data_IF_713861485916
#
_entry.id   IF_713861485916
#
_cell.length_a   1.000
_cell.length_b   1.000
_cell.length_c   1.000
_cell.angle_alpha   90.00
_cell.angle_beta   90.00
_cell.angle_gamma   90.00
#
_symmetry.space_group_name_H-M   'P 1'
#
loop_
_entity.id
_entity.type
_entity.pdbx_description
1 polymer ?
#
# COMPACT_ATOMS: atom_id res chain seq x y z
N UNK A 1 14.72 27.68 -10.52
CA UNK A 1 13.53 27.00 -11.57
C UNK A 1 14.63 25.55 -12.11
N UNK A 2 13.67 24.47 -11.12
CA UNK A 2 14.04 23.16 -10.67
C UNK A 2 13.37 22.71 -11.72
N UNK A 3 13.75 22.18 -13.05
CA UNK A 3 13.68 21.46 -14.64
C UNK A 3 13.57 20.34 -14.18
N UNK A 4 12.14 19.72 -13.80
CA UNK A 4 11.38 18.69 -14.33
C UNK A 4 12.24 17.27 -15.03
N UNK A 5 13.34 16.87 -14.88
CA UNK A 5 14.21 15.75 -14.61
C UNK A 5 14.58 14.51 -13.76
N UNK A 6 14.19 15.34 -12.26
CA UNK A 6 14.19 14.71 -11.09
C UNK A 6 12.94 13.45 -10.93
N UNK A 7 11.55 13.61 -11.63
CA UNK A 7 10.35 13.60 -11.53
C UNK A 7 10.54 12.22 -12.64
N UNK A 8 11.87 12.13 -13.52
CA UNK A 8 11.70 11.49 -14.65
C UNK A 8 13.21 10.26 -14.51
N UNK A 9 13.28 10.23 -13.45
CA UNK A 9 14.45 9.10 -13.13
C UNK A 9 14.08 8.48 -12.27
N UNK A 10 12.50 7.96 -11.40
CA UNK A 10 12.24 7.50 -11.11
C UNK A 10 10.80 7.54 -11.93
N UNK A 11 10.70 7.03 -13.15
CA UNK A 11 10.01 6.42 -14.26
C UNK A 11 9.48 5.12 -13.48
N UNK A 12 8.18 4.73 -14.50
CA UNK A 12 7.57 3.53 -14.22
C UNK A 12 8.10 2.21 -14.07
N UNK A 13 9.38 2.27 -13.62
CA UNK A 13 10.23 0.89 -13.54
C UNK A 13 10.20 0.41 -12.01
N UNK A 14 9.53 -0.67 -12.59
CA UNK A 14 9.20 -1.57 -11.21
C UNK A 14 7.69 -1.60 -10.62
N UNK A 15 6.71 -0.21 -11.07
CA UNK A 15 5.91 -0.45 -10.87
C UNK A 15 4.83 -1.46 -11.18
N UNK A 16 5.05 -2.31 -12.55
CA UNK A 16 3.63 -3.25 -13.00
C UNK A 16 4.14 -3.94 -12.87
N UNK A 17 5.69 -4.54 -12.64
CA UNK A 17 6.06 -5.61 -11.69
C UNK A 17 5.37 -5.90 -10.53
N UNK A 18 5.98 -4.86 -9.88
CA UNK A 18 5.36 -4.58 -8.59
C UNK A 18 3.87 -4.97 -8.31
N UNK A 19 2.81 -4.37 -9.25
CA UNK A 19 1.20 -4.46 -9.02
C UNK A 19 1.11 -6.29 -9.21
N UNK A 20 1.76 -6.99 -10.75
CA UNK A 20 1.60 -8.59 -10.31
C UNK A 20 2.30 -8.91 -9.51
N UNK A 21 2.96 -8.63 -8.79
CA UNK A 21 3.66 -9.27 -7.62
C UNK A 21 2.88 -9.55 -6.44
N UNK A 22 2.27 -8.11 -6.18
CA UNK A 22 1.49 -7.65 -5.60
C UNK A 22 0.22 -8.56 -5.33
N UNK A 23 -0.57 -9.05 -6.46
CA UNK A 23 -1.30 -9.93 -6.43
C UNK A 23 -0.96 -11.22 -6.06
N UNK A 24 0.03 -11.33 -6.75
CA UNK A 24 0.67 -13.28 -6.73
C UNK A 24 1.07 -13.46 -5.15
N UNK A 25 1.22 -12.37 -4.91
CA UNK A 25 2.26 -12.81 -3.01
C UNK A 25 0.92 -12.69 -2.12
N UNK A 26 0.13 -11.74 -2.57
CA UNK A 26 -1.21 -12.07 -1.72
C UNK A 26 -2.17 -13.17 -1.65
N UNK A 27 -2.34 -13.88 -3.14
CA UNK A 27 -3.15 -15.36 -3.47
C UNK A 27 -2.28 -16.20 -2.93
N UNK A 28 -1.02 -16.16 -2.75
CA UNK A 28 0.07 -16.90 -2.68
C UNK A 28 -0.02 -17.40 -0.90
N UNK A 29 -0.50 -16.13 0.02
CA UNK A 29 -0.64 -16.37 1.59
C UNK A 29 -2.63 -16.80 1.60
N UNK A 30 -3.33 -16.87 0.56
CA UNK A 30 -4.35 -17.27 0.61
C UNK A 30 -4.54 -18.96 0.83
N UNK A 31 -3.06 -19.62 0.21
CA UNK A 31 -3.62 -20.74 -0.75
C UNK A 31 -2.63 -21.47 0.35
N UNK A 32 -2.00 -20.74 1.53
CA UNK A 32 -1.03 -21.95 2.71
C UNK A 32 -2.13 -22.81 3.26
N UNK A 33 -1.85 -23.44 4.25
CA UNK A 33 -2.41 -25.04 4.84
C UNK A 33 -2.87 -23.95 5.96
N UNK A 34 -2.56 -22.78 6.67
CA UNK A 34 -2.89 -21.58 7.61
C UNK A 34 -2.97 -20.44 6.86
N UNK A 35 -3.95 -20.40 6.46
CA UNK A 35 -3.51 -18.81 5.56
C UNK A 35 -3.62 -17.37 6.59
N UNK A 36 -2.76 -16.83 6.48
CA UNK A 36 -2.95 -15.34 6.56
C UNK A 36 -3.94 -14.03 6.22
N UNK A 37 -4.31 -14.83 5.41
CA UNK A 37 -5.71 -13.87 4.32
C UNK A 37 -6.84 -14.85 4.09
N UNK A 38 -8.11 -14.37 4.61
CA UNK A 38 -9.13 -15.17 4.80
C UNK A 38 -9.38 -15.78 2.80
N UNK A 39 -9.49 -17.18 2.40
CA UNK A 39 -9.64 -17.57 0.84
C UNK A 39 -10.59 -16.54 0.55
N UNK A 40 -11.89 -16.23 1.14
CA UNK A 40 -13.17 -15.55 0.82
C UNK A 40 -12.84 -13.82 0.10
N UNK A 41 -11.89 -13.04 0.77
CA UNK A 41 -11.41 -12.06 0.66
C UNK A 41 -10.26 -12.17 -0.71
N UNK A 42 -11.85 -11.79 -2.06
CA UNK A 42 -11.16 -11.03 -2.98
C UNK A 42 -9.98 -10.52 -3.65
N UNK A 43 -8.34 -10.71 -3.64
CA UNK A 43 -7.63 -10.02 -3.96
C UNK A 43 -8.12 -8.67 -4.99
N UNK A 44 -8.00 -9.42 -6.13
CA UNK A 44 -8.74 -8.56 -7.50
C UNK A 44 -9.49 -7.85 -7.43
N UNK A 45 -10.50 -7.90 -6.47
CA UNK A 45 -12.29 -7.41 -6.53
C UNK A 45 -12.18 -6.44 -5.39
N UNK A 46 -11.14 -5.69 -4.90
CA UNK A 46 -11.37 -4.98 -3.00
C UNK A 46 -12.47 -3.17 -3.05
N UNK A 47 -12.40 -3.42 -4.46
CA UNK A 47 -12.95 -2.24 -4.66
C UNK A 47 -14.60 -2.16 -4.07
N UNK A 48 -15.24 -1.32 -3.13
CA UNK A 48 -15.98 -1.17 -2.57
C UNK A 48 -16.61 -2.23 -1.25
N UNK A 49 -15.26 -2.96 -0.66
CA UNK A 49 -15.13 -3.90 0.19
C UNK A 49 -14.77 -3.04 1.47
N UNK A 50 -15.09 -2.95 2.70
CA UNK A 50 -14.37 -2.63 4.28
C UNK A 50 -12.48 -2.72 3.86
N UNK A 51 -12.40 -1.94 4.80
CA UNK A 51 -10.95 -2.10 4.94
C UNK A 51 -10.64 -3.64 5.63
N UNK A 52 -9.56 -3.76 4.88
CA UNK A 52 -9.24 -5.43 5.30
C UNK A 52 -8.70 -5.83 6.31
N UNK A 53 -9.16 -5.01 7.46
CA UNK A 53 -9.11 -5.32 9.01
C UNK A 53 -7.66 -6.22 10.00
N UNK A 54 -8.65 -7.43 9.56
CA UNK A 54 -8.65 -8.73 9.54
C UNK A 54 -7.68 -9.03 9.00
N UNK A 55 -7.08 -8.95 7.83
CA UNK A 55 -6.00 -9.40 7.03
C UNK A 55 -4.84 -8.91 7.29
N UNK A 56 -4.89 -7.47 7.41
CA UNK A 56 -3.95 -6.91 8.12
C UNK A 56 -3.60 -6.74 9.10
N UNK A 57 -4.09 -7.65 10.49
CA UNK A 57 -3.86 -7.94 11.77
C UNK A 57 -3.12 -9.20 11.63
N UNK A 58 -3.58 -10.42 10.66
CA UNK A 58 -3.34 -11.87 10.37
C UNK A 58 -1.74 -11.39 10.39
N UNK A 59 -1.42 -10.38 8.88
CA UNK A 59 0.04 -10.13 8.73
C UNK A 59 0.84 -9.59 9.37
N UNK A 60 0.24 -8.81 10.24
CA UNK A 60 0.93 -7.95 11.43
C UNK A 60 1.55 -8.86 12.64
N UNK A 61 0.80 -9.82 12.86
CA UNK A 61 0.96 -10.49 14.12
C UNK A 61 1.58 -12.23 13.44
N UNK A 62 1.83 -12.32 12.38
CA UNK A 62 1.86 -13.30 11.74
C UNK A 62 3.41 -13.52 11.91
N UNK A 63 4.45 -15.04 12.26
CA UNK A 63 5.87 -15.44 12.33
C UNK A 63 6.81 -14.84 11.14
N UNK A 64 5.88 -14.17 10.28
CA UNK A 64 6.92 -14.04 9.09
C UNK A 64 7.74 -13.06 9.25
N UNK A 65 9.43 -13.15 8.57
CA UNK A 65 10.27 -12.14 8.48
C UNK A 65 9.33 -10.63 8.89
N UNK A 66 10.16 -9.82 9.43
CA UNK A 66 9.37 -8.55 9.36
C UNK A 66 9.21 -7.52 7.75
N UNK A 67 10.77 -7.56 7.28
CA UNK A 67 10.63 -7.35 5.75
C UNK A 67 9.69 -7.89 5.33
N UNK A 68 8.93 -9.40 4.94
CA UNK A 68 8.19 -9.88 4.11
C UNK A 68 6.59 -9.69 4.81
N UNK A 69 6.57 -9.06 5.99
CA UNK A 69 5.04 -8.47 6.89
C UNK A 69 5.17 -7.35 6.07
N UNK A 70 6.47 -6.57 6.42
CA UNK A 70 6.11 -4.53 5.71
C UNK A 70 5.64 -5.11 4.27
N UNK A 71 6.46 -5.92 3.82
CA UNK A 71 6.13 -6.53 1.74
C UNK A 71 4.36 -6.63 1.91
N UNK A 72 4.24 -7.28 2.67
CA UNK A 72 2.70 -7.80 2.30
C UNK A 72 1.61 -6.77 2.47
N UNK A 73 1.49 -6.42 3.93
CA UNK A 73 1.17 -5.11 4.44
C UNK A 73 0.82 -3.88 3.40
N UNK A 74 2.05 -4.06 2.71
CA UNK A 74 2.13 -2.58 1.81
C UNK A 74 1.21 -2.98 0.47
N UNK A 75 1.37 -4.42 -0.05
CA UNK A 75 0.49 -5.13 -1.34
C UNK A 75 -0.90 -4.72 -0.74
N UNK A 76 -1.34 -5.38 0.61
CA UNK A 76 -2.82 -5.45 0.59
C UNK A 76 -3.15 -3.50 1.22
N UNK A 77 -2.60 -3.30 1.76
CA UNK A 77 -3.27 -1.49 1.84
C UNK A 77 -3.32 -0.74 0.72
N UNK A 78 -2.01 -0.48 -0.28
CA UNK A 78 -1.85 -0.11 -1.47
C UNK A 78 -2.71 -0.57 -1.94
N UNK A 79 -3.15 -1.97 -2.91
CA UNK A 79 -4.35 -2.49 -3.27
C UNK A 79 -5.38 -2.23 -2.91
N UNK A 80 -5.91 -2.44 -1.95
CA UNK A 80 -6.85 -2.25 -1.65
C UNK A 80 -7.61 -0.38 -1.96
N UNK A 81 -6.37 -0.14 -1.35
CA UNK A 81 -6.46 2.06 -1.38
C UNK A 81 -6.95 2.44 -3.12
N UNK A 82 -5.65 1.87 -3.54
CA UNK A 82 -5.74 2.48 -4.66
C UNK A 82 -7.30 1.49 -5.73
N UNK A 83 -7.58 0.52 -5.26
CA UNK A 83 -8.91 0.15 -6.06
C UNK A 83 -10.22 1.01 -5.59
N UNK A 84 -10.01 1.77 -4.44
CA UNK A 84 -10.91 2.40 -3.59
C UNK A 84 -11.14 4.05 -4.30
N UNK A 85 -9.76 4.38 -5.10
CA UNK A 85 -10.00 5.80 -5.29
C UNK A 85 -9.54 5.90 -6.49
N UNK A 86 -9.74 4.63 -7.47
CA UNK A 86 -9.02 4.70 -8.90
C UNK A 86 -7.61 4.98 -9.02
N UNK A 87 -6.86 4.86 -8.33
CA UNK A 87 -5.40 5.38 -8.02
C UNK A 87 -4.52 4.55 -9.33
N UNK A 88 -2.81 4.55 -8.85
CA UNK A 88 -2.40 4.28 -9.69
C UNK A 88 -0.88 4.61 -8.67
N UNK A 89 -0.09 3.25 -8.71
CA UNK A 89 1.13 2.65 -8.04
C UNK A 89 1.94 3.51 -8.44
N UNK A 90 2.92 4.33 -7.75
CA UNK A 90 3.50 5.15 -7.78
C UNK A 90 4.70 5.07 -7.06
N UNK A 91 6.18 6.36 -7.02
CA UNK A 91 6.99 6.37 -5.76
C UNK A 91 6.71 7.51 -5.08
N UNK A 92 6.10 7.60 -3.89
CA UNK A 92 5.94 8.43 -3.08
C UNK A 92 7.24 8.83 -1.68
N UNK A 93 7.90 10.23 -1.79
CA UNK A 93 8.84 10.66 -1.11
C UNK A 93 8.57 9.73 0.66
N UNK A 94 9.33 9.36 0.69
CA UNK A 94 9.57 9.04 2.32
C UNK A 94 10.20 10.62 3.27
N UNK A 95 9.44 11.32 3.76
CA UNK A 95 10.24 12.21 4.77
C UNK A 95 10.86 11.97 5.85
N UNK A 96 10.78 10.66 6.21
CA UNK A 96 11.33 9.87 7.44
C UNK A 96 12.62 9.13 6.80
N UNK A 97 13.29 8.77 5.69
CA UNK A 97 14.16 8.40 5.48
C UNK A 97 15.52 9.30 5.57
N UNK A 98 15.66 9.39 6.68
CA UNK A 98 17.39 10.04 7.41
C UNK A 98 18.65 9.43 7.06
N UNK A 99 18.85 9.56 5.73
CA UNK A 99 20.40 9.31 5.02
C UNK A 99 20.67 8.68 3.81
N UNK A 100 21.01 9.37 2.97
CA UNK A 100 21.17 9.37 1.61
C UNK A 100 19.85 9.43 0.69
N UNK A 101 21.15 10.05 -0.59
CA UNK A 101 19.66 10.61 -2.05
C UNK A 101 19.65 8.95 -2.81
N UNK A 102 19.31 8.18 -2.26
CA UNK A 102 18.86 6.89 -2.79
C UNK A 102 17.76 5.88 -1.72
N UNK A 103 17.12 6.77 -0.82
CA UNK A 103 16.60 5.65 0.19
C UNK A 103 15.06 6.33 0.07
N UNK A 104 15.12 7.52 -0.06
CA UNK A 104 13.95 8.70 -0.17
C UNK A 104 12.62 8.17 -0.57
N UNK A 105 12.26 6.89 -1.11
CA UNK A 105 10.92 7.14 -1.65
C UNK A 105 10.35 5.41 -1.07
N UNK A 106 9.22 5.58 -1.06
CA UNK A 106 7.97 4.57 -0.76
C UNK A 106 7.15 4.02 -1.83
N UNK A 107 6.41 2.76 -1.70
CA UNK A 107 5.69 2.61 -2.74
C UNK A 107 4.15 2.94 -1.74
N UNK A 108 4.17 4.00 -2.93
CA UNK A 108 2.37 4.60 -2.74
C UNK A 108 1.84 4.41 -3.98
N UNK A 109 0.44 5.36 -3.59
CA UNK A 109 -0.63 5.39 -4.51
C UNK A 109 -0.89 6.52 -5.11
N UNK A 110 -1.05 7.71 -6.29
CA UNK A 110 -1.35 8.53 -6.48
C UNK A 110 -2.51 8.30 -6.71
N UNK A 111 -3.59 9.48 -6.64
CA UNK A 111 -5.08 9.77 -6.85
C UNK A 111 -4.94 11.24 -6.93
N UNK A 112 -5.74 11.89 -8.30
CA UNK A 112 -5.28 13.09 -8.55
C UNK A 112 -3.93 14.05 -8.39
N UNK A 113 -4.18 14.85 -8.10
CA UNK A 113 -3.06 15.64 -7.22
C UNK A 113 -2.58 15.23 -5.78
N UNK A 114 -2.95 13.76 -4.56
CA UNK A 114 -2.53 13.25 -3.86
C UNK A 114 -1.87 12.07 -4.15
N UNK A 115 -1.12 11.92 -2.86
CA UNK A 115 -0.39 10.93 -2.67
C UNK A 115 -0.60 10.03 -1.13
N UNK A 116 -0.59 8.75 -1.72
CA UNK A 116 -0.26 7.99 -0.22
C UNK A 116 0.69 7.17 -0.01
N UNK A 117 1.87 7.03 0.88
CA UNK A 117 2.88 6.02 0.73
C UNK A 117 2.71 4.94 1.56
N UNK A 118 2.09 3.92 1.12
CA UNK A 118 1.64 2.58 1.74
C UNK A 118 2.78 1.93 2.20
N UNK A 119 4.31 2.35 1.86
CA UNK A 119 5.04 1.65 2.24
C UNK A 119 4.91 2.41 3.51
N UNK A 120 5.21 3.82 3.85
CA UNK A 120 5.06 4.31 5.48
C UNK A 120 4.49 3.97 5.92
N UNK A 121 3.10 3.54 5.51
CA UNK A 121 1.79 2.94 6.53
C UNK A 121 2.02 1.53 6.70
N UNK A 122 2.40 0.26 5.60
CA UNK A 122 2.67 -1.08 6.15
C UNK A 122 4.19 -0.87 7.38
N UNK A 123 4.93 -0.08 7.60
CA UNK A 123 6.12 0.07 8.33
C UNK A 123 5.37 0.59 9.90
N UNK A 124 4.83 1.73 9.92
CA UNK A 124 3.38 1.80 11.16
C UNK A 124 3.04 0.67 11.27
N UNK A 125 2.16 0.07 11.09
CA UNK A 125 1.52 -1.11 10.50
C UNK A 125 2.16 -2.14 11.86
N UNK A 126 3.00 -2.76 10.91
CA UNK A 126 4.05 -3.74 11.59
C UNK A 126 5.06 -3.16 12.71
N UNK A 127 5.23 -1.82 13.34
CA UNK A 127 5.31 -1.55 14.14
C UNK A 127 4.78 -1.51 14.98
N UNK A 128 3.39 -1.53 15.07
CA UNK A 128 2.55 -1.71 16.18
C UNK A 128 1.14 -0.38 15.96
N UNK A 129 1.34 0.56 14.84
CA UNK A 129 0.55 1.17 14.78
C UNK A 129 -1.20 1.27 14.65
N UNK A 130 -1.90 1.90 15.37
CA UNK A 130 -3.05 1.93 15.05
C UNK A 130 -3.58 1.86 13.62
N UNK A 131 -4.54 0.84 13.66
CA UNK A 131 -5.42 0.03 12.35
C UNK A 131 -6.77 1.05 12.30
N UNK A 132 -6.98 1.97 13.80
CA UNK A 132 -8.55 2.06 13.27
C UNK A 132 -7.91 3.89 13.25
N UNK A 133 -6.89 4.53 13.55
CA UNK A 133 -6.38 5.61 12.88
C UNK A 133 -5.75 5.90 11.71
N UNK A 134 -5.07 4.77 10.99
CA UNK A 134 -5.22 4.51 9.64
C UNK A 134 -6.13 4.63 8.79
N UNK A 135 -7.17 3.59 8.94
CA UNK A 135 -8.53 3.41 8.96
C UNK A 135 -9.05 4.97 8.24
N UNK A 136 -9.40 5.47 9.61
CA UNK A 136 -10.07 6.67 9.84
C UNK A 136 -9.37 7.89 9.26
N UNK A 137 -8.08 7.79 9.17
CA UNK A 137 -7.65 8.76 8.02
C UNK A 137 -7.50 8.34 6.72
N UNK A 138 -7.81 7.15 6.33
CA UNK A 138 -7.46 6.63 4.51
C UNK A 138 -9.24 7.10 4.06
N UNK A 139 -10.67 6.88 4.93
CA UNK A 139 -12.07 7.01 4.52
C UNK A 139 -12.46 8.41 3.82
N UNK A 140 -11.83 9.65 4.84
CA UNK A 140 -12.06 10.76 4.07
C UNK A 140 -11.62 10.84 2.89
N UNK A 141 -10.34 10.43 2.61
CA UNK A 141 -10.06 10.57 1.58
C UNK A 141 -10.61 9.69 0.11
N UNK A 142 -10.53 8.61 0.38
CA UNK A 142 -11.63 7.71 -0.63
C UNK A 142 -12.71 8.60 -0.96
N UNK A 143 -13.40 9.17 -0.07
CA UNK A 143 -14.43 9.80 -0.29
C UNK A 143 -14.00 10.91 -1.44
N UNK A 144 -13.38 11.82 -0.87
CA UNK A 144 -12.83 12.79 -1.85
C UNK A 144 -12.89 12.69 -2.76
N UNK A 145 -11.95 11.31 -3.62
CA UNK A 145 -11.49 10.57 -4.36
C UNK A 145 -12.62 10.48 -5.53
N UNK A 146 -13.90 10.13 -4.86
CA UNK A 146 -14.77 9.38 -5.42
C UNK A 146 -15.76 10.96 -5.68
N UNK A 147 -15.64 12.00 -5.61
CA UNK A 147 -16.12 13.21 -5.70
C UNK A 147 -15.06 14.26 -6.73
N UNK A 148 -13.90 13.66 -6.69
CA UNK A 148 -13.17 14.09 -8.04
C UNK A 148 -12.31 15.68 -7.20
N UNK A 149 -12.38 15.69 -5.75
CA UNK A 149 -11.70 16.44 -4.83
C UNK A 149 -10.71 16.76 -4.76
N UNK A 150 -9.76 15.50 -5.50
CA UNK A 150 -8.04 15.01 -5.06
C UNK A 150 -7.33 15.28 -5.76
#
# INVERSE_FOLDING_TARGET
MSTNADNEICGNYGLAEFDGKAVAALEAQQRESQPLISPELSITKLKGTSFPRQALESLRDSELPEEKRVELVTHLVGTWYRQQCDGQWTWVEDPSAHTGIFQSFGMGIKVGGAHFNAAVAARGIVAGDSLESLESQLLPLIKLAGEGNL
#
